data_IF_222762379263
#
_entry.id   IF_222762379263
#
_cell.length_a   1.000
_cell.length_b   1.000
_cell.length_c   1.000
_cell.angle_alpha   90.00
_cell.angle_beta   90.00
_cell.angle_gamma   90.00
#
_symmetry.space_group_name_H-M   'P 1'
#
loop_
_entity.id
_entity.type
_entity.pdbx_description
1 polymer ?
#
# COMPACT_ATOMS: atom_id res chain seq x y z
N UNK A 1 -6.86 -1.78 12.38
CA UNK A 1 -7.94 -1.24 11.57
C UNK A 1 -7.52 -0.94 10.16
N UNK A 2 -8.17 0.04 9.54
CA UNK A 2 -7.85 0.43 8.17
C UNK A 2 -6.56 1.23 8.11
N UNK A 3 -5.80 1.04 7.04
CA UNK A 3 -4.54 1.74 6.88
C UNK A 3 -3.34 0.82 6.92
N UNK A 4 -3.45 -0.26 7.71
CA UNK A 4 -2.37 -1.22 7.83
C UNK A 4 -2.42 -2.24 6.70
N UNK A 5 -3.62 -2.70 6.38
CA UNK A 5 -3.82 -3.68 5.31
C UNK A 5 -3.66 -3.03 3.94
N UNK A 6 -4.08 -1.79 3.82
CA UNK A 6 -3.98 -1.06 2.56
C UNK A 6 -2.52 -0.77 2.22
N UNK A 7 -1.69 -0.62 3.25
CA UNK A 7 -0.28 -0.33 3.05
C UNK A 7 0.34 -1.30 2.05
N UNK A 8 0.08 -2.59 2.23
CA UNK A 8 0.60 -3.61 1.35
C UNK A 8 0.29 -3.29 -0.11
N UNK A 9 -0.85 -2.65 -0.33
CA UNK A 9 -1.26 -2.28 -1.68
C UNK A 9 -0.66 -0.93 -2.08
N UNK A 10 -0.93 0.09 -1.28
CA UNK A 10 -0.42 1.43 -1.56
C UNK A 10 1.07 1.40 -1.84
N UNK A 11 1.83 0.73 -0.97
CA UNK A 11 3.27 0.63 -1.12
C UNK A 11 3.63 0.11 -2.51
N UNK A 12 2.80 -0.79 -3.03
CA UNK A 12 3.04 -1.36 -4.35
C UNK A 12 2.78 -0.34 -5.45
N UNK A 13 1.82 0.54 -5.20
CA UNK A 13 1.47 1.57 -6.18
C UNK A 13 2.66 2.48 -6.47
N UNK A 14 3.49 2.68 -5.46
CA UNK A 14 4.68 3.53 -5.61
C UNK A 14 5.87 2.71 -6.09
N UNK A 15 5.90 1.44 -5.69
CA UNK A 15 7.00 0.55 -6.09
C UNK A 15 7.20 0.58 -7.60
N UNK A 16 6.10 0.71 -8.34
CA UNK A 16 6.17 0.75 -9.79
C UNK A 16 6.42 2.17 -10.30
N UNK A 17 5.67 3.13 -9.75
CA UNK A 17 5.82 4.53 -10.14
C UNK A 17 7.26 5.00 -9.96
#
# INVERSE_FOLDING_TARGET
>A
GVGDLIRKAVSVIKNIVX
#
